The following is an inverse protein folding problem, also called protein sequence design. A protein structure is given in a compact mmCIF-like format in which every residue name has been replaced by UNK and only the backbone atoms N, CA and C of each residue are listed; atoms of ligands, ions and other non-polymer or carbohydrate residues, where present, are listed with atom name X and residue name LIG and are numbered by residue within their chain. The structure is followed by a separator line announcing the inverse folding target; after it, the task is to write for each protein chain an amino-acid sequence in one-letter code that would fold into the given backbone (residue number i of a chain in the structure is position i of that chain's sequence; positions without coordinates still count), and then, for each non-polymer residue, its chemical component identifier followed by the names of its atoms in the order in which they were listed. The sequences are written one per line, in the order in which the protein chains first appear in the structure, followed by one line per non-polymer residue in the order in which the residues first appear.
data_IF_229317186545
#
_entry.id   IF_229317186545
#
_cell.length_a   1.000
_cell.length_b   1.000
_cell.length_c   1.000
_cell.angle_alpha   90.00
_cell.angle_beta   90.00
_cell.angle_gamma   90.00
#
_symmetry.space_group_name_H-M   'P 1'
#
loop_
_entity.id
_entity.type
_entity.pdbx_description
1 polymer ?
#
# COMPACT_ATOMS: atom_id res chain seq x y z
N UNK A 1 -4.34 6.63 24.87
CA UNK A 1 -4.50 6.64 23.53
C UNK A 1 -5.36 5.17 23.27
N UNK A 2 -6.47 5.41 22.71
CA UNK A 2 -7.19 3.96 22.66
C UNK A 2 -6.73 2.95 21.22
N UNK A 3 -6.31 1.74 21.73
CA UNK A 3 -5.96 0.65 20.96
C UNK A 3 -7.26 0.28 20.03
N UNK A 4 -6.92 0.88 18.75
CA UNK A 4 -7.70 0.57 17.99
C UNK A 4 -7.00 -1.09 17.33
N UNK A 5 -7.48 -2.02 17.31
CA UNK A 5 -7.35 -3.27 16.64
C UNK A 5 -8.11 -3.82 15.03
N UNK A 6 -7.57 -3.43 14.22
CA UNK A 6 -7.56 -3.57 13.17
C UNK A 6 -7.34 -5.05 12.72
N UNK A 7 -8.84 -5.85 12.78
CA UNK A 7 -9.08 -7.13 12.38
C UNK A 7 -9.11 -7.07 10.86
N UNK A 8 -7.86 -8.75 11.23
CA UNK A 8 -7.07 -8.83 9.77
C UNK A 8 -8.17 -9.93 9.10
N UNK A 9 -9.12 -8.83 8.69
CA UNK A 9 -10.17 -9.83 7.64
C UNK A 9 -10.25 -9.54 6.05
N UNK A 10 -8.63 -9.32 5.97
CA UNK A 10 -7.93 -9.89 4.30
C UNK A 10 -6.87 -10.76 4.15
N UNK A 11 -7.25 -11.55 2.66
CA UNK A 11 -6.01 -12.11 2.42
C UNK A 11 -5.21 -11.38 1.62
N UNK A 12 -3.82 -12.38 1.46
CA UNK A 12 -2.64 -11.17 0.17
C UNK A 12 -2.28 -12.41 -0.87
N UNK A 13 -2.83 -11.51 -1.65
CA UNK A 13 -2.27 -12.41 -2.52
C UNK A 13 -1.33 -11.58 -3.59
N UNK A 14 -0.15 -12.95 -3.74
CA UNK A 14 1.14 -12.04 -4.91
C UNK A 14 0.94 -12.15 -6.05
N UNK A 15 0.61 -10.67 -6.54
CA UNK A 15 0.82 -10.97 -8.15
C UNK A 15 2.23 -10.84 -8.68
N UNK A 16 2.33 -11.41 -9.73
CA UNK A 16 3.99 -10.70 -10.82
C UNK A 16 3.67 -10.36 -11.56
N UNK A 17 2.47 -9.80 -12.52
CA UNK A 17 2.31 -9.21 -13.47
C UNK A 17 1.50 -8.25 -13.86
N UNK A 18 1.25 -7.73 -14.88
CA UNK A 18 -0.25 -6.79 -15.25
C UNK A 18 -1.22 -7.55 -15.21
N UNK A 19 -0.85 -8.53 -16.01
CA UNK A 19 -2.37 -9.39 -16.62
C UNK A 19 -2.73 -10.21 -15.15
N UNK A 20 -2.15 -10.38 -14.34
CA UNK A 20 -2.75 -10.97 -12.86
C UNK A 20 -3.78 -9.61 -12.24
N UNK A 21 -2.55 -8.59 -12.29
CA UNK A 21 -3.72 -7.36 -11.90
C UNK A 21 -4.46 -6.84 -12.47
N UNK A 22 -5.22 -7.42 -13.74
CA UNK A 22 -6.33 -6.73 -14.26
C UNK A 22 -7.23 -8.03 -14.12
N UNK A 23 -7.17 -9.48 -14.36
CA UNK A 23 -7.80 -10.23 -13.61
C UNK A 23 -8.28 -10.53 -12.34
N UNK A 24 -7.65 -10.16 -11.15
CA UNK A 24 -7.68 -9.39 -9.79
C UNK A 24 -8.96 -8.81 -10.14
N UNK A 25 -8.64 -7.41 -10.27
CA UNK A 25 -9.61 -6.25 -10.78
C UNK A 25 -10.96 -6.65 -11.19
N UNK A 26 -10.86 -7.43 -12.31
CA UNK A 26 -12.12 -8.30 -12.81
C UNK A 26 -12.81 -8.97 -11.86
N UNK A 27 -12.26 -9.36 -10.67
CA UNK A 27 -13.01 -10.47 -10.26
C UNK A 27 -13.87 -9.29 -8.36
N UNK A 28 -13.19 -8.20 -8.72
CA UNK A 28 -13.96 -7.14 -7.63
C UNK A 28 -14.93 -6.06 -8.36
N UNK A 29 -15.78 -5.19 -7.51
CA UNK A 29 -16.18 -4.32 -7.49
C UNK A 29 -15.93 -2.92 -8.31
N UNK A 30 -13.95 -2.64 -7.70
CA UNK A 30 -13.46 -1.82 -8.38
C UNK A 30 -11.78 -2.01 -8.14
N UNK A 31 -11.11 -1.40 -8.27
CA UNK A 31 -9.50 -1.78 -8.22
C UNK A 31 -8.73 -0.64 -8.49
N UNK A 32 -7.95 -0.45 -7.79
CA UNK A 32 -7.01 0.92 -7.92
C UNK A 32 -5.69 0.39 -7.77
N UNK A 33 -4.45 1.00 -8.04
CA UNK A 33 -2.89 0.53 -8.06
C UNK A 33 -2.33 1.89 -7.73
N UNK A 34 -1.47 1.97 -6.95
CA UNK A 34 -0.25 3.13 -6.56
C UNK A 34 0.73 2.45 -7.01
N UNK A 35 1.42 3.48 -7.88
CA UNK A 35 2.32 3.26 -8.62
C UNK A 35 3.18 4.32 -7.78
N UNK A 36 4.84 3.83 -7.37
CA UNK A 36 5.49 4.26 -6.41
C UNK A 36 6.73 4.95 -7.35
N UNK A 37 7.34 6.07 -7.06
CA UNK A 37 8.58 6.50 -7.92
C UNK A 37 9.66 6.32 -6.70
N UNK A 38 11.66 6.14 -6.94
CA UNK A 38 12.13 6.08 -6.60
C UNK A 38 12.42 7.09 -5.31
N UNK A 39 11.66 8.62 -5.86
CA UNK A 39 11.69 9.39 -4.44
C UNK A 39 10.61 9.10 -3.46
N UNK A 40 9.33 8.46 -4.57
CA UNK A 40 8.79 8.03 -3.13
C UNK A 40 9.13 6.79 -1.90
N UNK A 41 9.48 6.33 -2.29
CA UNK A 41 10.21 5.20 -2.03
C UNK A 41 11.27 5.52 -0.97
N UNK A 42 12.23 6.60 -1.01
CA UNK A 42 12.90 7.53 -0.29
C UNK A 42 11.75 8.13 0.84
N UNK A 43 11.02 8.70 0.52
CA UNK A 43 10.33 9.67 1.50
C UNK A 43 9.96 8.77 2.51
N UNK A 44 8.83 7.46 2.07
CA UNK A 44 8.71 6.06 2.86
C UNK A 44 9.82 5.70 3.57
N UNK A 45 10.69 5.39 3.43
CA UNK A 45 12.25 5.03 4.49
C UNK A 45 12.51 6.11 5.09
N UNK A 46 12.28 7.10 4.84
CA UNK A 46 12.43 8.75 6.05
C UNK A 46 11.28 8.71 7.19
N UNK A 47 10.19 7.40 7.01
CA UNK A 47 9.01 7.34 7.97
C UNK A 47 8.15 8.12 7.27
N UNK A 48 7.66 8.97 6.55
CA UNK A 48 6.96 9.45 6.11
C UNK A 48 5.41 9.12 6.24
N UNK A 49 4.07 8.94 5.53
CA UNK A 49 3.32 8.58 5.57
C UNK A 49 2.23 8.52 3.87
N UNK A 50 2.23 7.95 3.39
CA UNK A 50 1.49 8.04 2.06
C UNK A 50 -0.36 8.15 2.09
N UNK A 51 -0.98 8.96 1.87
CA UNK A 51 -2.51 8.86 2.12
C UNK A 51 -2.94 9.45 0.61
N UNK A 52 -3.84 8.64 0.95
CA UNK A 52 -5.01 9.09 -0.04
C UNK A 52 -6.53 8.70 -0.40
N UNK A 53 -7.67 9.07 -0.52
CA UNK A 53 -8.61 8.22 -0.71
C UNK A 53 -9.72 7.86 -1.93
N UNK A 54 -10.22 7.25 -2.20
CA UNK A 54 -10.92 6.74 -3.08
C UNK A 54 -12.67 6.42 -3.14
N UNK A 55 -13.36 6.31 -3.82
CA UNK A 55 -14.52 6.47 -3.79
C UNK A 55 -14.88 7.71 -3.63
N UNK A 56 -14.58 8.71 -4.25
CA UNK A 56 -14.87 10.79 -3.99
C UNK A 56 -14.97 10.86 -2.65
N UNK A 57 -14.10 9.94 -1.51
CA UNK A 57 -13.40 10.34 -0.20
C UNK A 57 -14.02 9.78 0.58
N UNK A 58 -15.01 8.54 0.07
CA UNK A 58 -15.85 7.67 0.77
C UNK A 58 -14.87 6.42 1.68
N UNK A 59 -13.87 6.70 0.77
CA UNK A 59 -12.57 5.34 1.68
C UNK A 59 -11.64 6.51 1.65
N UNK A 60 -10.77 6.47 3.63
CA UNK A 60 -9.31 6.59 3.17
C UNK A 60 -7.88 5.12 3.09
N UNK A 61 -7.36 5.23 2.51
CA UNK A 61 -6.14 4.70 2.52
C UNK A 61 -4.92 5.37 3.09
N UNK A 62 -4.21 4.61 3.53
CA UNK A 62 -2.79 4.92 4.59
C UNK A 62 -1.59 3.85 3.79
N UNK A 63 -0.41 4.38 3.30
CA UNK A 63 0.31 3.23 3.46
C UNK A 63 1.48 4.20 4.17
N UNK A 64 2.24 2.63 4.66
CA UNK A 64 3.22 2.94 5.52
C UNK A 64 4.34 1.88 5.28
N UNK A 65 5.88 2.03 5.66
CA UNK A 65 7.01 1.43 5.64
C UNK A 65 6.90 0.86 7.10
N UNK A 66 7.51 -0.41 7.71
CA UNK A 66 7.33 -0.97 8.48
C UNK A 66 8.88 -0.27 8.97
N UNK A 67 9.11 -0.61 10.22
CA UNK A 67 10.86 -0.08 10.82
C UNK A 67 11.60 -1.53 10.37
N UNK A 68 11.57 -2.27 10.03
CA UNK A 68 12.47 -3.18 9.11
C UNK A 68 12.87 -3.14 7.92
N UNK A 69 11.53 -3.25 7.36
CA UNK A 69 11.45 -2.99 5.94
C UNK A 69 12.60 -1.48 5.47
N UNK A 70 12.00 -0.13 6.44
CA UNK A 70 12.70 1.17 6.32
C UNK A 70 14.69 0.92 6.37
N UNK A 71 14.64 0.12 6.91
CA UNK A 71 16.16 -0.27 7.47
C UNK A 71 16.60 -1.73 6.45
N UNK A 72 16.17 -2.47 5.81
CA UNK A 72 16.55 -2.92 4.72
C UNK A 72 16.38 -2.09 3.21
N UNK A 73 15.58 -1.60 2.98
CA UNK A 73 15.61 -0.44 1.78
C UNK A 73 16.84 0.56 1.80
N UNK A 74 16.57 0.90 2.95
CA UNK A 74 17.98 2.31 3.13
C UNK A 74 18.92 1.53 2.85
N UNK A 75 19.66 0.66 2.76
CA UNK A 75 20.56 0.08 2.06
C UNK A 75 20.74 0.02 0.53
N UNK A 76 19.63 0.36 -0.31
CA UNK A 76 19.48 0.19 -1.26
C UNK A 76 19.22 1.66 -2.18
N UNK A 77 18.35 2.25 -1.38
CA UNK A 77 17.98 3.82 -2.25
C UNK A 77 18.83 4.96 -1.20
#
# INVERSE_FOLDING_TARGET
MRKVEIEKTFEIELLTNMNEVIEFHNRHYGGQMIVLSLSDIKELVEGKFFAWSTGQGEYSEVLYLDEEAKEVIKKIV
#
